data_IF_968226344464
#
_entry.id   IF_968226344464
#
_cell.length_a   1.000
_cell.length_b   1.000
_cell.length_c   1.000
_cell.angle_alpha   90.00
_cell.angle_beta   90.00
_cell.angle_gamma   90.00
#
_symmetry.space_group_name_H-M   'P 1'
#
loop_
_entity.id
_entity.type
_entity.pdbx_description
1 polymer ?
#
# COMPACT_ATOMS: atom_id res chain seq x y z
N UNK A 1 12.29 -5.50 -5.39
CA UNK A 1 10.91 -6.19 -5.63
C UNK A 1 10.50 -6.34 -7.25
N UNK A 2 11.90 -5.64 -7.77
CA UNK A 2 11.52 -6.11 -9.49
C UNK A 2 12.07 -7.70 -9.81
N UNK A 3 12.97 -8.17 -9.11
CA UNK A 3 13.37 -9.86 -9.23
C UNK A 3 12.13 -10.53 -8.77
N UNK A 4 11.51 -10.21 -7.14
CA UNK A 4 10.46 -10.66 -6.90
C UNK A 4 9.19 -10.83 -7.74
N UNK A 5 8.37 -9.44 -8.31
CA UNK A 5 7.52 -9.92 -9.19
C UNK A 5 7.86 -10.60 -10.77
N UNK A 6 9.07 -10.58 -10.88
CA UNK A 6 9.69 -11.84 -12.36
C UNK A 6 9.61 -13.05 -12.00
N UNK A 7 10.11 -13.19 -10.51
CA UNK A 7 10.15 -14.68 -10.16
C UNK A 7 8.52 -15.09 -9.99
N UNK A 8 7.72 -14.56 -9.40
CA UNK A 8 6.30 -14.95 -8.99
C UNK A 8 5.44 -15.28 -10.45
N UNK A 9 6.19 -14.24 -11.64
CA UNK A 9 5.40 -14.32 -13.38
C UNK A 9 5.80 -15.52 -13.63
N UNK A 10 6.71 -15.53 -13.58
CA UNK A 10 7.79 -17.35 -13.82
C UNK A 10 7.03 -18.37 -13.35
N UNK A 11 7.07 -18.34 -12.04
CA UNK A 11 6.79 -19.38 -10.60
C UNK A 11 5.47 -19.98 -11.64
N UNK A 12 4.11 -18.66 -11.70
CA UNK A 12 2.86 -18.87 -11.72
C UNK A 12 2.88 -19.17 -13.34
N UNK A 13 3.36 -18.76 -14.26
CA UNK A 13 3.34 -18.85 -15.31
C UNK A 13 2.44 -18.01 -16.16
N UNK A 14 2.48 -16.91 -15.56
CA UNK A 14 1.48 -15.75 -16.12
C UNK A 14 3.10 -14.36 -15.90
N UNK A 15 3.14 -14.17 -17.26
CA UNK A 15 3.88 -13.18 -17.43
C UNK A 15 3.65 -11.64 -17.43
N UNK A 16 2.16 -11.18 -17.32
CA UNK A 16 1.26 -10.22 -17.09
C UNK A 16 0.49 -10.17 -16.11
N UNK A 17 0.96 -10.94 -14.51
CA UNK A 17 0.28 -10.93 -13.73
C UNK A 17 0.48 -9.82 -13.24
N UNK A 18 -1.18 -9.18 -12.78
CA UNK A 18 -1.37 -7.44 -12.19
C UNK A 18 -0.57 -7.82 -10.84
N UNK A 19 0.19 -6.85 -10.35
CA UNK A 19 0.89 -6.65 -8.78
C UNK A 19 0.35 -5.32 -8.41
N UNK A 20 0.00 -5.15 -7.29
CA UNK A 20 -0.32 -3.81 -6.67
C UNK A 20 0.75 -3.48 -4.98
N UNK A 21 1.24 -2.64 -4.98
CA UNK A 21 2.59 -2.48 -4.27
C UNK A 21 1.82 -1.37 -3.50
N UNK A 22 1.54 -1.61 -2.12
CA UNK A 22 1.53 -1.10 -0.99
C UNK A 22 2.88 0.06 -0.46
N UNK A 23 2.66 1.50 -1.08
CA UNK A 23 3.77 2.15 -0.42
C UNK A 23 3.89 2.65 0.73
N UNK A 24 5.08 1.57 2.03
CA UNK A 24 4.74 1.81 3.60
C UNK A 24 4.44 3.39 4.01
N UNK A 25 3.39 3.20 5.02
CA UNK A 25 2.78 4.75 5.07
C UNK A 25 2.43 4.86 6.94
N UNK A 26 3.01 3.81 7.27
CA UNK A 26 3.32 3.82 9.35
C UNK A 26 3.69 5.06 9.72
N UNK A 27 4.15 6.09 8.83
CA UNK A 27 4.18 7.60 9.27
C UNK A 27 3.34 8.41 9.26
N UNK A 28 2.55 7.89 8.95
CA UNK A 28 0.92 8.51 8.89
C UNK A 28 1.43 10.07 8.25
N UNK A 29 0.45 11.22 8.90
CA UNK A 29 0.67 12.30 8.33
C UNK A 29 2.40 13.12 8.58
N UNK A 30 3.18 12.40 9.26
CA UNK A 30 4.67 12.89 9.36
C UNK A 30 5.68 12.42 7.88
N UNK A 31 6.43 13.19 7.45
CA UNK A 31 7.15 13.14 6.64
C UNK A 31 8.16 11.63 6.74
N UNK A 32 8.63 10.85 6.31
CA UNK A 32 8.94 9.83 6.19
C UNK A 32 10.79 10.23 6.00
N UNK A 33 11.38 9.52 7.20
CA UNK A 33 12.98 9.65 7.38
C UNK A 33 13.41 8.39 7.63
N UNK A 34 15.00 9.00 7.00
CA UNK A 34 16.43 7.83 6.98
C UNK A 34 15.49 6.46 6.05
N UNK A 35 15.67 4.97 7.00
CA UNK A 35 15.43 3.78 6.22
C UNK A 35 14.10 3.69 5.40
N UNK A 36 13.15 4.60 6.21
CA UNK A 36 11.42 4.45 5.77
C UNK A 36 11.72 4.86 4.49
N UNK A 37 12.39 6.49 4.08
CA UNK A 37 12.46 7.20 2.84
C UNK A 37 12.66 6.37 1.61
N UNK A 38 14.03 5.28 2.33
CA UNK A 38 14.62 4.54 1.39
C UNK A 38 13.84 3.37 0.83
N UNK A 39 13.33 2.99 1.76
CA UNK A 39 12.00 1.60 1.15
C UNK A 39 11.40 2.52 0.73
N UNK A 40 10.38 3.53 0.50
CA UNK A 40 9.10 3.76 -0.06
C UNK A 40 9.90 4.52 -1.32
N UNK A 41 10.56 5.26 -1.37
CA UNK A 41 11.24 5.62 -2.58
C UNK A 41 11.32 3.77 -3.51
N UNK A 42 11.81 2.90 -2.75
CA UNK A 42 12.36 2.04 -3.78
C UNK A 42 10.90 1.26 -4.22
N UNK A 43 10.07 1.26 -3.26
CA UNK A 43 8.60 0.71 -3.48
C UNK A 43 7.71 1.73 -4.94
N UNK A 44 8.02 2.93 -4.75
CA UNK A 44 7.84 3.56 -5.55
C UNK A 44 8.24 3.83 -6.49
N UNK A 45 9.19 3.34 -7.27
CA UNK A 45 10.40 3.19 -8.27
C UNK A 45 9.95 2.07 -9.47
N UNK A 46 8.90 0.89 -9.01
CA UNK A 46 8.28 0.34 -9.40
C UNK A 46 7.38 1.03 -10.51
N UNK A 47 6.92 2.19 -10.22
CA UNK A 47 5.81 2.71 -11.41
C UNK A 47 7.00 3.45 -12.53
N UNK A 48 8.11 3.33 -12.16
CA UNK A 48 8.99 4.04 -13.23
C UNK A 48 10.00 2.62 -14.44
N UNK A 49 9.65 1.52 -13.82
CA UNK A 49 10.30 0.10 -14.59
C UNK A 49 9.53 0.52 -15.70
N UNK A 50 9.59 0.47 -17.07
CA UNK A 50 8.72 -0.05 -18.48
C UNK A 50 8.65 -0.96 -18.69
N UNK A 51 9.33 -2.00 -18.35
CA UNK A 51 8.51 -3.97 -18.38
C UNK A 51 7.42 -4.18 -17.59
N UNK A 52 7.19 -3.12 -16.54
CA UNK A 52 6.10 -3.06 -15.50
C UNK A 52 4.93 -2.09 -16.06
N UNK A 53 4.63 -1.47 -16.95
CA UNK A 53 4.04 -0.49 -17.99
C UNK A 53 2.76 -1.40 -17.52
N UNK A 54 0.89 -0.67 -17.10
CA UNK A 54 -0.04 -1.72 -17.76
C UNK A 54 -0.01 -2.66 -16.57
N UNK A 55 0.31 -3.58 -15.44
CA UNK A 55 0.86 -4.69 -15.21
C UNK A 55 1.15 -4.14 -13.32
N UNK A 56 2.36 -3.26 -13.25
CA UNK A 56 2.11 -3.20 -11.63
C UNK A 56 2.14 -1.28 -11.21
N UNK A 57 1.48 -1.34 -10.30
CA UNK A 57 1.25 -0.21 -10.05
C UNK A 57 1.82 0.06 -8.14
N UNK A 58 2.43 0.72 -8.05
CA UNK A 58 2.36 1.07 -6.51
C UNK A 58 1.39 2.18 -6.06
N UNK A 59 0.85 2.19 -4.40
CA UNK A 59 0.00 3.90 -4.31
C UNK A 59 0.59 3.42 -2.82
N UNK A 60 0.53 4.98 -2.29
CA UNK A 60 0.57 5.19 -1.19
C UNK A 60 -0.15 5.06 -0.60
N UNK A 61 -0.02 4.78 0.58
CA UNK A 61 -1.07 3.86 1.86
C UNK A 61 -1.29 5.30 2.89
N UNK A 62 -0.82 6.31 3.22
CA UNK A 62 -0.35 7.05 3.97
C UNK A 62 -1.81 8.16 3.64
N UNK A 63 -2.17 8.01 2.78
CA UNK A 63 -3.15 9.14 2.14
C UNK A 63 -4.91 8.19 3.07
N UNK A 64 -4.27 7.06 3.30
CA UNK A 64 -5.68 6.58 4.13
C UNK A 64 -5.64 6.62 5.73
N UNK A 65 -4.43 6.95 5.84
CA UNK A 65 -4.11 7.07 7.62
C UNK A 65 -5.16 7.84 8.42
N UNK A 66 -5.67 6.82 9.27
CA UNK A 66 -7.07 7.52 10.11
C UNK A 66 -6.73 8.42 11.00
N UNK A 67 -7.25 9.77 10.67
CA UNK A 67 -6.82 10.84 11.33
C UNK A 67 -7.66 11.04 13.19
N UNK A 68 -8.65 10.03 13.13
CA UNK A 68 -9.47 10.05 14.75
C UNK A 68 -8.41 8.92 15.18
N UNK A 69 -8.16 8.08 14.88
CA UNK A 69 -7.08 7.59 15.60
C UNK A 69 -6.45 7.79 15.88
N UNK A 70 -5.48 8.81 15.12
CA UNK A 70 -4.19 9.23 15.47
C UNK A 70 -4.24 10.41 16.39
N UNK A 71 -5.00 11.16 16.26
CA UNK A 71 -5.86 12.30 17.49
C UNK A 71 -5.65 11.04 18.85
N UNK A 72 -6.83 10.29 18.75
CA UNK A 72 -7.21 9.75 20.16
C UNK A 72 -5.89 8.90 20.69
N UNK A 73 -4.85 8.66 20.02
CA UNK A 73 -3.59 7.34 20.26
C UNK A 73 -2.70 8.13 21.26
N UNK A 74 -2.42 9.45 21.60
CA UNK A 74 -1.30 9.72 22.26
C UNK A 74 -1.97 9.75 23.82
N UNK A 75 -3.37 9.32 24.10
CA UNK A 75 -4.52 9.53 25.54
C UNK A 75 -5.00 8.13 25.29
N UNK A 76 -4.89 6.80 24.52
CA UNK A 76 -5.71 5.76 24.63
C UNK A 76 -5.93 5.14 25.65
N UNK A 77 -4.74 4.98 26.74
CA UNK A 77 -4.51 4.08 27.75
C UNK A 77 -5.93 5.04 28.77
N UNK A 78 -5.84 6.33 28.81
CA UNK A 78 -6.51 6.88 29.54
C UNK A 78 -8.14 6.61 29.17
N UNK A 79 -8.63 6.67 27.77
CA UNK A 79 -9.74 6.54 27.26
C UNK A 79 -9.72 5.23 26.07
N UNK A 80 -9.71 3.89 26.75
CA UNK A 80 -9.16 2.83 26.29
C UNK A 80 -11.01 2.31 25.53
N UNK A 81 -11.59 2.66 26.57
CA UNK A 81 -12.99 2.33 25.77
C UNK A 81 -13.58 2.84 24.22
N UNK A 82 -13.22 4.22 24.45
CA UNK A 82 -12.81 4.83 23.04
C UNK A 82 -12.06 4.36 22.23
N UNK A 83 -10.88 4.17 22.58
CA UNK A 83 -9.74 3.64 21.38
C UNK A 83 -10.29 2.25 21.10
N UNK A 84 -11.13 1.40 21.63
CA UNK A 84 -11.26 -0.32 21.16
C UNK A 84 -12.69 0.19 19.76
N UNK A 85 -13.05 1.42 19.94
CA UNK A 85 -13.58 1.75 18.65
C UNK A 85 -13.66 1.88 17.56
N UNK A 86 -11.97 3.08 17.75
CA UNK A 86 -11.37 3.54 16.26
C UNK A 86 -9.98 2.63 15.95
N UNK A 87 -9.11 2.35 17.59
CA UNK A 87 -8.09 1.52 16.64
C UNK A 87 -7.56 0.22 17.65
N UNK A 88 -6.74 -0.40 17.75
CA UNK A 88 -6.24 -1.55 18.23
C UNK A 88 -4.68 -1.63 18.68
N UNK A 89 -4.00 -0.91 17.83
CA UNK A 89 -2.46 -0.92 18.50
C UNK A 89 -1.66 0.07 17.65
N UNK A 90 -0.11 -0.16 17.95
CA UNK A 90 0.43 1.25 17.59
C UNK A 90 0.37 1.68 16.25
N UNK A 91 0.97 2.79 16.19
CA UNK A 91 1.22 3.53 15.04
C UNK A 91 2.12 2.63 13.71
N UNK A 92 3.04 2.13 14.19
CA UNK A 92 3.60 1.03 13.55
C UNK A 92 3.22 -0.21 12.59
N UNK A 93 1.67 -0.38 13.26
CA UNK A 93 0.36 -1.23 12.52
C UNK A 93 -0.58 -0.82 12.78
N UNK A 94 0.15 0.96 11.73
CA UNK A 94 -1.23 1.38 11.25
C UNK A 94 -2.95 1.96 12.16
N UNK A 95 -2.06 1.50 13.76
CA UNK A 95 -3.13 2.28 14.56
C UNK A 95 -3.93 0.96 14.98
N UNK A 96 -3.92 -0.60 13.84
CA UNK A 96 -4.67 -1.25 13.94
C UNK A 96 -6.63 -0.53 13.55
N UNK A 97 -6.19 0.67 12.86
CA UNK A 97 -7.36 1.00 12.24
C UNK A 97 -8.12 0.50 11.57
N UNK A 98 -9.17 -0.46 12.39
CA UNK A 98 -10.35 -0.50 10.56
C UNK A 98 -10.50 0.18 9.59
N UNK A 99 -10.78 1.54 9.79
CA UNK A 99 -11.18 2.76 8.61
C UNK A 99 -9.56 2.14 7.81
N UNK A 100 -8.48 2.49 8.11
CA UNK A 100 -7.13 2.65 7.56
C UNK A 100 -7.35 1.23 6.74
N UNK A 101 -7.15 0.42 7.18
CA UNK A 101 -6.56 -0.80 6.31
C UNK A 101 -8.53 -1.34 5.59
N UNK A 102 -9.68 -0.70 5.48
CA UNK A 102 -11.03 -1.17 4.70
C UNK A 102 -10.73 0.05 3.49
N UNK A 103 -9.94 1.21 3.89
CA UNK A 103 -9.51 1.83 2.97
C UNK A 103 -8.74 1.57 2.03
N UNK A 104 -7.53 0.90 1.96
CA UNK A 104 -6.47 0.61 2.25
C UNK A 104 -6.96 -0.54 0.85
N UNK A 105 -7.59 -1.63 1.45
CA UNK A 105 -8.32 -3.01 0.90
C UNK A 105 -9.04 -2.16 -0.19
N UNK A 106 -9.84 -1.42 -0.36
CA UNK A 106 -10.54 -0.63 -1.79
C UNK A 106 -9.60 -0.61 -2.55
N UNK A 107 -8.79 0.58 -1.71
CA UNK A 107 -7.58 0.95 -2.99
C UNK A 107 -7.08 0.25 -4.12
N UNK A 108 -6.37 -0.81 -2.97
CA UNK A 108 -5.68 -2.03 -3.82
C UNK A 108 -6.39 -2.69 -4.32
N UNK A 109 -7.78 -3.26 -4.38
CA UNK A 109 -8.90 -4.10 -5.12
C UNK A 109 -9.41 -2.83 -6.44
N UNK A 110 -9.17 -1.91 -6.19
CA UNK A 110 -10.19 -1.07 -7.36
C UNK A 110 -8.93 -0.90 -7.92
N UNK A 111 -7.47 -1.03 -7.60
CA UNK A 111 -6.54 -0.51 -8.55
C UNK A 111 -5.86 -1.94 -9.12
N UNK A 112 -6.19 -2.88 -8.73
CA UNK A 112 -6.45 -4.16 -9.56
C UNK A 112 -7.25 -4.27 -10.44
N UNK A 113 -8.32 -4.55 -10.19
CA UNK A 113 -9.39 -3.72 -11.29
C UNK A 113 -9.10 -3.39 -12.49
N UNK A 114 -8.75 -1.85 -12.12
CA UNK A 114 -7.74 -0.78 -13.23
C UNK A 114 -6.77 -1.24 -13.58
N UNK A 115 -5.83 -2.18 -13.62
CA UNK A 115 -4.88 -3.14 -14.09
C UNK A 115 -5.31 -4.01 -14.89
N UNK A 116 -6.17 -5.04 -14.68
CA UNK A 116 -6.62 -6.18 -15.30
C UNK A 116 -7.72 -5.30 -16.14
N UNK A 117 -8.11 -4.55 -16.69
CA UNK A 117 -8.72 -3.38 -18.01
C UNK A 117 -7.97 -2.97 -18.89
N UNK A 118 -6.44 -2.39 -18.61
CA UNK A 118 -5.60 -1.76 -19.05
C UNK A 118 -4.95 -2.93 -20.15
N UNK A 119 -5.15 -2.72 -21.70
CA UNK A 119 -4.57 -3.75 -22.38
C UNK A 119 -3.04 -4.27 -22.40
N UNK A 120 -2.78 -5.15 -22.58
CA UNK A 120 -1.50 -5.58 -22.12
C UNK A 120 -0.47 -5.22 -23.27
N UNK A 121 0.60 -5.04 -23.49
CA UNK A 121 1.42 -4.78 -24.50
C UNK A 121 1.96 -6.02 -25.74
N UNK A 122 1.53 -6.83 -25.10
CA UNK A 122 0.89 -7.93 -25.59
C UNK A 122 -0.28 -7.73 -27.08
N UNK A 123 -1.31 -6.90 -26.93
CA UNK A 123 -2.60 -6.64 -27.59
C UNK A 123 -2.44 -5.86 -28.59
N UNK A 124 -1.20 -5.26 -29.08
CA UNK A 124 -0.74 -4.03 -29.76
C UNK A 124 0.25 -5.04 -30.99
N UNK A 125 0.30 -6.09 -30.88
CA UNK A 125 1.01 -6.83 -31.74
C UNK A 125 0.17 -8.16 -32.67
#
# INVERSE_FOLDING_TARGET
>A
MKNFIKDVRKDLGEPDLPFVIGIMGQNGFKEAKGNMAIVKAAQSSMNEVPEFAGTVRAIPTDVHWDRKADEAYPSWRKNFEEWKKIGSDHPYHYLGSTLFFSRVGRAFGQTLLDLMKEPTSKDDE
#
